data_IF_466391641656
#
_entry.id   IF_466391641656
#
_cell.length_a   1.000
_cell.length_b   1.000
_cell.length_c   1.000
_cell.angle_alpha   90.00
_cell.angle_beta   90.00
_cell.angle_gamma   90.00
#
_symmetry.space_group_name_H-M   'P 1'
#
loop_
_entity.id
_entity.type
_entity.pdbx_description
1 polymer ?
#
# COMPACT_ATOMS: atom_id res chain seq x y z
N UNK A 1 48.02 -28.21 -16.43
CA UNK A 1 48.02 -27.58 -14.91
C UNK A 1 46.38 -26.41 -15.05
N UNK A 2 45.44 -27.46 -14.77
CA UNK A 2 43.92 -26.81 -14.93
C UNK A 2 43.58 -26.83 -13.71
N UNK A 3 43.76 -24.83 -13.45
CA UNK A 3 42.97 -24.34 -12.29
C UNK A 3 41.59 -24.39 -12.39
N UNK A 4 40.62 -25.20 -11.89
CA UNK A 4 39.37 -25.47 -11.34
C UNK A 4 39.15 -24.62 -11.04
N UNK A 5 38.74 -23.34 -10.67
CA UNK A 5 37.66 -22.40 -9.85
C UNK A 5 36.48 -22.63 -9.19
N UNK A 6 36.05 -23.23 -8.14
CA UNK A 6 35.01 -23.83 -8.09
C UNK A 6 33.59 -22.87 -7.72
N UNK A 7 32.83 -22.95 -8.58
CA UNK A 7 31.74 -22.39 -8.55
C UNK A 7 30.99 -22.16 -7.50
N UNK A 8 30.97 -21.47 -7.18
CA UNK A 8 30.39 -20.56 -5.66
C UNK A 8 28.67 -20.94 -5.27
N UNK A 9 28.78 -22.25 -4.60
CA UNK A 9 27.45 -22.36 -4.16
C UNK A 9 26.74 -21.37 -3.21
N UNK A 10 26.00 -20.33 -3.79
CA UNK A 10 25.38 -19.66 -3.50
C UNK A 10 24.33 -20.70 -2.87
N UNK A 11 24.48 -20.73 -1.73
CA UNK A 11 24.02 -21.72 -0.60
C UNK A 11 22.98 -21.06 -0.76
N UNK A 12 21.39 -21.91 -0.57
CA UNK A 12 19.86 -21.38 -0.82
C UNK A 12 19.44 -20.61 0.31
N UNK A 13 19.44 -19.26 0.61
CA UNK A 13 19.23 -18.98 1.70
C UNK A 13 18.22 -19.30 2.44
N UNK A 14 17.42 -20.51 3.22
CA UNK A 14 16.61 -21.10 3.75
C UNK A 14 15.83 -20.07 4.46
N UNK A 15 14.80 -19.37 4.06
CA UNK A 15 14.64 -18.41 4.80
C UNK A 15 12.68 -18.62 4.81
N UNK A 16 12.38 -18.83 5.61
CA UNK A 16 10.66 -19.45 5.58
C UNK A 16 9.98 -18.37 5.59
N UNK A 17 8.95 -18.46 4.72
CA UNK A 17 8.07 -17.46 4.10
C UNK A 17 7.42 -16.76 5.72
N UNK A 18 7.04 -15.71 5.82
CA UNK A 18 6.53 -15.18 7.16
C UNK A 18 5.10 -15.40 7.12
N UNK A 19 4.50 -16.16 8.76
CA UNK A 19 3.39 -16.10 8.94
C UNK A 19 2.27 -15.21 8.29
N UNK A 20 1.50 -16.08 8.26
CA UNK A 20 -0.17 -15.05 8.14
C UNK A 20 0.02 -13.84 9.10
N UNK A 21 -0.48 -14.23 10.87
CA UNK A 21 -0.58 -13.34 11.40
C UNK A 21 0.43 -12.30 11.58
N UNK A 22 1.76 -12.79 11.33
CA UNK A 22 2.97 -11.32 11.29
C UNK A 22 2.77 -10.56 10.13
N UNK A 23 2.60 -11.33 8.89
CA UNK A 23 2.04 -10.16 7.95
C UNK A 23 0.91 -9.20 7.81
N UNK A 24 -0.61 -9.69 8.66
CA UNK A 24 -1.56 -8.76 9.27
C UNK A 24 -1.02 -8.17 10.20
N UNK A 25 -0.45 -8.45 11.01
CA UNK A 25 0.13 -7.47 12.12
C UNK A 25 1.01 -6.00 11.50
N UNK A 26 1.64 -6.71 10.56
CA UNK A 26 2.78 -5.66 9.69
C UNK A 26 1.36 -4.40 9.04
N UNK A 27 0.70 -5.03 8.22
CA UNK A 27 -0.15 -4.40 7.95
C UNK A 27 -0.84 -3.37 8.83
N UNK A 28 -1.59 -3.91 9.67
CA UNK A 28 -2.66 -2.93 10.92
C UNK A 28 -1.59 -1.91 11.22
N UNK A 29 -0.27 -2.07 11.92
CA UNK A 29 0.98 -1.63 12.25
C UNK A 29 0.79 -0.15 11.37
N UNK A 30 1.09 -0.78 9.81
CA UNK A 30 1.15 0.24 8.52
C UNK A 30 -0.32 1.45 8.71
N UNK A 31 -1.49 0.86 8.50
CA UNK A 31 -2.56 1.29 8.93
C UNK A 31 -2.67 2.62 9.90
N UNK A 32 -2.60 1.92 10.88
CA UNK A 32 -2.57 2.72 12.61
C UNK A 32 -1.54 4.46 11.74
N UNK A 33 -0.26 3.95 11.69
CA UNK A 33 0.82 4.75 11.39
C UNK A 33 0.29 5.88 10.63
N UNK A 34 -0.21 5.45 9.25
CA UNK A 34 -0.94 5.80 8.23
C UNK A 34 -1.79 7.00 8.95
N UNK A 35 -2.98 6.48 9.32
CA UNK A 35 -3.88 7.19 10.01
C UNK A 35 -3.76 8.16 10.91
N UNK A 36 -2.49 8.47 12.07
CA UNK A 36 -1.80 8.89 12.42
C UNK A 36 -0.84 10.00 12.30
N UNK A 37 -0.14 9.59 10.69
CA UNK A 37 0.23 10.65 9.74
C UNK A 37 -0.55 11.55 9.19
N UNK A 38 -2.15 11.15 9.29
CA UNK A 38 -2.73 11.76 8.08
C UNK A 38 -4.11 12.75 9.85
N UNK A 39 -3.52 12.38 10.34
CA UNK A 39 -4.35 13.07 11.59
C UNK A 39 -4.28 14.96 11.96
N UNK A 40 -2.67 15.35 11.42
CA UNK A 40 -2.38 16.82 11.34
C UNK A 40 -3.91 17.50 10.39
N UNK A 41 -3.40 16.88 9.05
CA UNK A 41 -4.52 17.23 8.14
C UNK A 41 -6.00 17.10 7.68
N UNK A 42 -6.65 16.40 9.05
CA UNK A 42 -7.58 15.84 9.13
C UNK A 42 -8.18 16.82 10.21
N UNK A 43 -7.55 16.99 10.70
CA UNK A 43 -8.02 17.85 12.05
C UNK A 43 -8.10 19.63 11.26
N UNK A 44 -6.82 19.83 10.62
CA UNK A 44 -7.02 20.98 9.61
C UNK A 44 -8.10 20.97 9.15
N UNK A 45 -8.66 20.46 8.52
CA UNK A 45 -10.05 20.46 7.37
C UNK A 45 -11.20 20.19 8.41
N UNK A 46 -11.27 19.25 9.30
CA UNK A 46 -12.60 19.01 10.02
C UNK A 46 -12.49 19.95 11.84
N UNK A 47 -11.08 19.70 12.20
CA UNK A 47 -11.93 20.18 13.62
C UNK A 47 -11.84 22.15 13.51
N UNK A 48 -11.16 22.75 12.80
CA UNK A 48 -10.76 23.46 12.70
C UNK A 48 -12.42 24.98 12.39
N UNK A 49 -12.92 24.50 11.07
CA UNK A 49 -13.90 25.26 10.35
C UNK A 49 -15.15 24.37 11.34
N UNK A 50 -15.18 24.16 12.48
CA UNK A 50 -16.09 23.84 13.49
C UNK A 50 -16.65 24.28 14.62
N UNK A 51 -15.09 25.32 14.92
CA UNK A 51 -15.04 25.86 16.58
C UNK A 51 -14.65 27.56 16.07
N UNK A 52 -14.86 27.75 14.73
CA UNK A 52 -15.01 29.03 14.18
C UNK A 52 -16.74 28.98 13.77
N UNK A 53 -17.21 30.08 13.95
CA UNK A 53 -18.62 30.55 14.39
C UNK A 53 -19.35 30.99 12.65
N UNK A 54 -18.70 30.29 11.86
CA UNK A 54 -18.66 30.86 10.67
C UNK A 54 -20.25 30.57 10.10
N UNK A 55 -20.94 31.46 10.26
CA UNK A 55 -22.44 31.50 9.60
C UNK A 55 -22.16 30.79 8.41
N UNK A 56 -23.33 29.82 8.19
CA UNK A 56 -23.27 28.34 6.93
C UNK A 56 -23.32 29.48 5.75
N UNK A 57 -23.11 31.06 5.43
CA UNK A 57 -23.44 31.46 4.42
C UNK A 57 -22.17 32.36 3.83
N UNK A 58 -21.28 32.15 4.14
CA UNK A 58 -19.87 32.59 3.50
C UNK A 58 -19.04 31.65 3.36
N UNK A 59 -19.41 30.63 2.08
CA UNK A 59 -18.49 29.66 1.72
C UNK A 59 -16.97 29.71 1.75
N UNK A 60 -16.55 29.34 0.76
CA UNK A 60 -15.00 29.10 0.44
C UNK A 60 -14.21 30.29 0.79
N UNK A 61 -14.79 31.70 0.97
CA UNK A 61 -13.97 32.34 1.51
C UNK A 61 -13.65 32.38 2.77
N UNK A 62 -14.94 32.03 3.66
CA UNK A 62 -14.73 32.08 4.93
C UNK A 62 -13.18 31.33 4.99
N UNK A 63 -13.45 29.95 4.87
CA UNK A 63 -12.17 29.38 4.87
C UNK A 63 -10.59 30.16 4.24
N UNK A 64 -10.84 30.54 3.28
CA UNK A 64 -9.53 31.12 2.93
C UNK A 64 -9.11 32.39 3.74
N UNK A 65 -9.68 33.06 4.83
CA UNK A 65 -9.82 34.07 5.46
C UNK A 65 -9.52 33.10 6.85
N UNK A 66 -9.43 32.25 7.23
CA UNK A 66 -9.09 31.88 8.59
C UNK A 66 -7.25 31.17 8.71
N UNK A 67 -6.70 32.27 9.27
CA UNK A 67 -5.28 32.82 9.34
C UNK A 67 -4.49 31.20 10.17
N UNK A 68 -4.98 30.21 10.06
CA UNK A 68 -4.92 28.92 11.11
C UNK A 68 -4.98 27.64 10.01
N UNK A 69 -5.94 28.13 8.84
CA UNK A 69 -6.01 26.92 7.90
C UNK A 69 -4.79 26.44 7.11
N UNK A 70 -4.55 27.57 6.23
CA UNK A 70 -3.47 26.97 5.62
C UNK A 70 -2.14 27.15 6.16
N UNK A 71 -1.57 27.52 7.38
CA UNK A 71 -0.53 26.89 7.90
C UNK A 71 -1.04 25.27 8.49
N UNK A 72 -2.30 24.90 9.29
CA UNK A 72 -2.57 23.88 9.64
C UNK A 72 -2.32 22.52 8.37
N UNK A 73 -2.94 22.98 7.33
CA UNK A 73 -2.99 22.06 6.00
C UNK A 73 -1.45 21.74 5.54
N UNK A 74 -0.54 23.14 5.44
CA UNK A 74 0.83 22.68 5.34
C UNK A 74 1.33 22.14 6.36
N UNK A 75 1.32 22.43 7.44
CA UNK A 75 2.15 21.45 8.45
C UNK A 75 1.55 19.52 8.03
N UNK A 76 0.56 19.71 7.86
CA UNK A 76 0.01 18.16 8.09
C UNK A 76 0.25 17.53 6.46
N UNK A 77 0.30 18.45 5.56
CA UNK A 77 0.72 18.12 4.14
C UNK A 77 2.34 17.74 4.71
N UNK A 78 3.35 18.35 5.18
CA UNK A 78 5.07 18.09 5.06
C UNK A 78 4.68 17.09 6.27
N UNK A 79 4.35 16.74 7.01
CA UNK A 79 4.14 15.34 8.09
C UNK A 79 3.68 14.35 7.19
N UNK A 80 2.62 14.31 6.57
CA UNK A 80 2.29 13.33 5.21
C UNK A 80 3.54 13.22 4.14
N UNK A 81 4.34 13.89 3.67
CA UNK A 81 5.14 13.88 2.91
C UNK A 81 6.48 12.99 3.62
N UNK A 82 6.78 13.61 4.65
CA UNK A 82 7.65 13.20 5.34
C UNK A 82 7.79 11.28 5.56
N UNK A 83 6.53 11.35 6.31
CA UNK A 83 6.14 9.42 6.39
C UNK A 83 6.33 8.88 5.14
N UNK A 84 5.66 9.49 3.83
CA UNK A 84 5.73 8.61 2.64
C UNK A 84 7.10 8.46 2.59
N UNK A 85 8.09 9.43 2.31
CA UNK A 85 9.63 9.59 2.18
C UNK A 85 10.03 8.06 2.73
N UNK A 86 9.73 8.43 4.35
CA UNK A 86 10.80 7.32 4.89
C UNK A 86 10.33 6.24 5.00
N UNK A 87 8.80 5.77 4.07
CA UNK A 87 7.93 4.60 4.24
C UNK A 87 8.64 3.92 3.00
N UNK A 88 8.69 4.85 1.46
CA UNK A 88 9.21 4.46 0.22
C UNK A 88 10.86 4.07 0.21
N UNK A 89 11.47 5.04 0.93
CA UNK A 89 13.19 4.78 1.41
C UNK A 89 13.35 3.20 2.15
N UNK A 90 12.88 3.30 3.12
CA UNK A 90 12.51 1.60 3.92
C UNK A 90 12.31 0.87 3.01
N UNK A 91 11.36 0.97 1.93
CA UNK A 91 10.79 -0.02 1.28
C UNK A 91 11.90 -0.25 0.37
N UNK A 92 12.59 0.32 -0.40
CA UNK A 92 13.44 0.38 -1.56
C UNK A 92 14.85 -0.20 -0.59
N UNK A 93 15.28 0.56 0.32
CA UNK A 93 16.59 -0.17 0.41
C UNK A 93 16.36 -1.08 1.58
N UNK A 94 15.91 -1.42 1.82
CA UNK A 94 15.60 -2.62 2.96
C UNK A 94 14.64 -3.64 2.44
N UNK A 95 13.60 -3.59 1.82
CA UNK A 95 12.82 -4.55 1.18
C UNK A 95 11.42 -4.15 2.89
N UNK A 96 11.40 -3.45 3.28
CA UNK A 96 10.29 -3.29 4.88
C UNK A 96 9.84 -1.84 4.71
N UNK A 97 8.45 -1.73 5.54
CA UNK A 97 7.97 -1.04 5.82
C UNK A 97 8.12 -0.82 7.24
N UNK A 98 7.79 0.21 8.11
CA UNK A 98 8.02 0.53 9.46
C UNK A 98 7.40 -0.95 9.70
N UNK A 99 6.02 -1.32 9.97
CA UNK A 99 5.18 -2.20 10.42
C UNK A 99 6.41 -3.76 9.93
N UNK A 100 6.55 -3.90 8.74
CA UNK A 100 6.94 -4.91 8.46
C UNK A 100 8.70 -5.12 9.65
N UNK A 101 9.56 -4.06 9.40
CA UNK A 101 10.71 -4.35 10.60
C UNK A 101 10.19 -4.40 12.36
N UNK A 102 9.27 -3.72 12.69
CA UNK A 102 8.64 -3.82 14.10
C UNK A 102 7.93 -5.37 13.71
N UNK A 103 7.43 -6.49 12.97
CA UNK A 103 7.21 -8.00 12.90
C UNK A 103 8.52 -8.60 12.49
N UNK A 104 9.68 -7.87 12.12
CA UNK A 104 11.07 -8.73 11.99
C UNK A 104 11.06 -9.85 10.60
N UNK A 105 10.10 -8.79 9.69
CA UNK A 105 9.48 -9.76 8.38
C UNK A 105 10.34 -8.41 6.96
N UNK A 106 10.61 -9.42 5.90
CA UNK A 106 11.41 -8.75 4.85
C UNK A 106 11.02 -9.11 3.50
N UNK A 107 10.36 -8.51 2.85
CA UNK A 107 10.04 -8.52 1.05
C UNK A 107 11.41 -8.57 0.64
N UNK A 108 11.49 -10.09 -0.07
CA UNK A 108 12.94 -10.53 -1.13
C UNK A 108 11.98 -10.94 -2.21
N UNK A 109 12.95 -10.87 -3.73
CA UNK A 109 12.69 -11.37 -4.77
C UNK A 109 12.62 -12.56 -4.16
N UNK A 110 12.51 -13.66 -5.05
CA UNK A 110 12.09 -15.08 -5.25
C UNK A 110 13.60 -15.59 -5.43
N UNK A 111 14.87 -14.75 -6.30
CA UNK A 111 15.80 -15.16 -5.73
C UNK A 111 16.69 -14.78 -4.81
N UNK A 112 16.47 -14.70 -3.56
CA UNK A 112 16.75 -13.89 -2.25
C UNK A 112 17.18 -12.27 -2.44
N UNK A 113 17.63 -11.61 -3.62
CA UNK A 113 17.79 -10.26 -3.58
C UNK A 113 16.78 -9.09 -3.04
N UNK A 114 17.29 -8.23 -2.65
CA UNK A 114 16.52 -7.38 -2.70
C UNK A 114 15.59 -6.44 -3.53
N UNK A 115 14.17 -6.21 -3.78
CA UNK A 115 13.14 -6.31 -4.71
C UNK A 115 13.72 -4.57 -5.08
N UNK A 116 14.22 -3.68 -4.28
CA UNK A 116 14.11 -1.97 -4.43
C UNK A 116 13.00 -1.58 -4.80
N UNK A 117 13.54 -0.12 -5.29
CA UNK A 117 12.35 0.87 -5.31
C UNK A 117 11.17 0.16 -6.49
N UNK A 118 11.51 -0.63 -7.30
CA UNK A 118 10.86 -0.97 -8.68
C UNK A 118 10.28 -2.59 -8.36
N UNK A 119 10.75 -3.26 -7.66
CA UNK A 119 9.87 -4.48 -7.13
C UNK A 119 8.98 -3.82 -5.69
N UNK A 120 9.59 -3.57 -5.00
CA UNK A 120 8.82 -3.08 -3.51
C UNK A 120 7.36 -1.87 -3.47
N UNK A 121 7.95 -1.05 -4.28
CA UNK A 121 6.77 0.18 -4.26
C UNK A 121 6.06 0.31 -5.93
N UNK A 122 7.11 0.14 -6.77
CA UNK A 122 5.92 0.23 -7.96
C UNK A 122 4.97 -0.71 -8.91
N UNK A 123 6.05 -2.27 -8.80
CA UNK A 123 5.24 -2.77 -9.44
C UNK A 123 4.34 -3.29 -8.78
N UNK A 124 4.88 -3.35 -6.84
CA UNK A 124 3.45 -4.14 -5.72
C UNK A 124 2.76 -2.99 -5.43
N UNK A 125 2.74 -1.64 -5.24
CA UNK A 125 1.87 -1.28 -4.28
C UNK A 125 1.48 0.11 -5.44
N UNK A 126 2.11 0.24 -7.22
CA UNK A 126 1.62 1.38 -7.55
C UNK A 126 0.62 0.38 -8.91
N UNK A 127 1.25 -0.51 -9.80
CA UNK A 127 1.06 -0.96 -10.75
C UNK A 127 -0.03 -1.71 -10.63
N UNK A 128 -0.01 -2.46 -9.48
CA UNK A 128 -0.80 -3.67 -9.43
C UNK A 128 -2.08 -2.66 -8.90
N UNK A 129 -2.26 -2.01 -8.39
CA UNK A 129 -3.34 -1.28 -7.84
C UNK A 129 -4.07 -0.79 -8.94
N UNK A 130 -3.07 0.04 -9.74
CA UNK A 130 -3.56 0.79 -11.06
C UNK A 130 -3.89 -0.41 -11.99
N UNK A 131 -3.25 -1.03 -11.95
CA UNK A 131 -4.36 -2.46 -12.70
C UNK A 131 -5.27 -3.05 -12.65
N UNK A 132 -5.46 -3.36 -11.30
CA UNK A 132 -6.94 -3.78 -10.56
C UNK A 132 -7.48 -3.25 -10.67
N UNK A 133 -7.91 -1.43 -10.68
CA UNK A 133 -8.43 -0.29 -10.43
C UNK A 133 -9.13 0.12 -12.20
N UNK A 134 -7.63 -0.07 -12.83
CA UNK A 134 -8.22 0.10 -14.73
C UNK A 134 -8.98 -1.51 -14.92
N UNK A 135 -8.93 -2.83 -14.45
CA UNK A 135 -9.49 -4.03 -14.86
C UNK A 135 -11.16 -3.94 -14.79
N UNK A 136 -11.25 -3.44 -13.34
CA UNK A 136 -12.48 -3.24 -12.37
C UNK A 136 -13.43 -2.30 -13.39
N UNK A 137 -12.64 -0.81 -13.85
CA UNK A 137 -13.81 -0.07 -14.34
C UNK A 137 -14.28 -0.44 -15.83
N UNK A 138 -12.81 -1.28 -16.66
CA UNK A 138 -13.38 -1.41 -17.75
C UNK A 138 -14.83 -2.53 -17.95
N UNK A 139 -14.53 -3.26 -17.21
CA UNK A 139 -15.50 -4.78 -16.63
C UNK A 139 -16.68 -3.35 -16.10
N UNK A 140 -16.79 -3.00 -15.46
CA UNK A 140 -17.77 -2.31 -15.07
C UNK A 140 -18.76 -1.64 -16.02
N UNK A 141 -17.75 -0.72 -16.77
CA UNK A 141 -18.37 0.34 -18.04
C UNK A 141 -19.17 -0.78 -19.13
N UNK A 142 -17.98 -1.77 -19.53
CA UNK A 142 -18.75 -2.95 -19.92
C UNK A 142 -20.11 -3.42 -19.86
N UNK A 143 -20.18 -3.67 -18.66
CA UNK A 143 -21.54 -4.44 -18.12
C UNK A 143 -22.91 -3.34 -18.15
N UNK A 144 -22.46 -2.49 -18.30
CA UNK A 144 -23.19 -1.09 -18.45
C UNK A 144 -23.70 -0.57 -19.70
N UNK A 145 -22.99 -0.91 -20.71
CA UNK A 145 -22.91 -0.63 -22.05
C UNK A 145 -23.75 -2.24 -22.51
N UNK A 146 -23.58 -3.02 -22.00
CA UNK A 146 -24.22 -4.12 -22.77
C UNK A 146 -25.66 -4.26 -21.69
N UNK A 147 -26.12 -4.04 -20.58
CA UNK A 147 -27.06 -4.12 -19.88
C UNK A 147 -27.91 -3.31 -19.83
N UNK A 148 -27.94 -1.75 -20.49
CA UNK A 148 -28.61 -0.76 -20.29
C UNK A 148 -28.89 0.16 -19.28
N UNK A 149 -27.86 -0.46 -17.94
CA UNK A 149 -28.11 -0.53 -16.99
C UNK A 149 -27.45 1.33 -16.21
N UNK A 150 -28.26 1.70 -15.32
CA UNK A 150 -27.80 3.20 -15.07
C UNK A 150 -26.04 3.02 -14.69
N UNK A 151 -25.29 4.15 -15.09
CA UNK A 151 -23.87 4.82 -15.41
C UNK A 151 -23.22 4.46 -13.57
N UNK A 152 -23.94 4.82 -12.92
CA UNK A 152 -23.76 4.58 -11.26
C UNK A 152 -23.56 2.86 -10.98
N UNK A 153 -24.21 1.74 -11.59
CA UNK A 153 -23.84 0.69 -11.84
C UNK A 153 -22.54 0.35 -11.82
N UNK A 154 -21.96 0.86 -12.98
CA UNK A 154 -19.50 0.33 -13.27
C UNK A 154 -19.15 1.14 -12.20
N UNK A 155 -19.47 1.60 -11.21
CA UNK A 155 -19.08 2.12 -10.05
C UNK A 155 -19.05 1.11 -9.06
N UNK A 156 -20.51 0.57 -8.57
CA UNK A 156 -20.64 -0.15 -7.63
C UNK A 156 -19.77 -1.82 -8.40
N UNK A 157 -20.24 -2.13 -9.61
CA UNK A 157 -19.54 -3.09 -10.21
C UNK A 157 -18.03 -2.98 -9.97
N UNK A 158 -17.34 -2.10 -10.01
CA UNK A 158 -16.19 -1.83 -9.70
C UNK A 158 -15.23 -1.82 -8.68
N UNK A 159 -15.84 -1.07 -7.71
CA UNK A 159 -15.93 -1.19 -6.22
C UNK A 159 -16.00 -2.78 -5.42
N UNK A 160 -17.06 -3.61 -6.08
CA UNK A 160 -16.76 -5.23 -5.99
C UNK A 160 -15.87 -5.83 -6.27
N UNK A 161 -15.56 -5.24 -7.61
CA UNK A 161 -14.42 -6.52 -8.31
C UNK A 161 -13.14 -5.88 -7.41
N UNK A 162 -12.99 -4.82 -7.24
CA UNK A 162 -11.74 -4.20 -6.47
C UNK A 162 -11.66 -5.22 -4.85
N UNK A 163 -12.72 -5.13 -4.37
CA UNK A 163 -12.65 -5.60 -2.82
C UNK A 163 -12.63 -7.05 -2.99
N UNK A 164 -13.37 -7.93 -3.88
CA UNK A 164 -13.01 -9.33 -4.45
C UNK A 164 -11.53 -9.69 -4.60
N UNK A 165 -10.80 -8.79 -5.86
CA UNK A 165 -9.38 -8.90 -5.24
C UNK A 165 -8.84 -8.43 -4.30
N UNK A 166 -8.90 -7.61 -3.43
CA UNK A 166 -8.64 -7.66 -1.75
C UNK A 166 -8.65 -8.74 -0.84
N UNK A 167 -9.83 -9.12 -1.02
CA UNK A 167 -10.05 -10.91 -0.50
C UNK A 167 -9.16 -11.58 -0.78
N UNK A 168 -9.14 -11.94 -2.16
CA UNK A 168 -8.48 -12.78 -2.68
C UNK A 168 -6.72 -12.71 -2.61
N UNK A 169 -6.65 -11.50 -2.19
CA UNK A 169 -5.18 -11.47 -1.79
C UNK A 169 -5.09 -12.17 -0.44
N UNK A 170 -6.12 -11.32 0.65
CA UNK A 170 -6.20 -11.72 2.11
C UNK A 170 -6.12 -13.33 2.48
N UNK A 171 -7.09 -14.33 1.34
CA UNK A 171 -7.10 -15.73 1.71
C UNK A 171 -5.67 -16.64 1.44
N UNK A 172 -5.32 -15.76 -0.24
CA UNK A 172 -4.02 -16.16 -0.40
C UNK A 172 -2.65 -16.51 0.48
N UNK A 173 -2.81 -15.90 1.66
CA UNK A 173 -1.90 -15.61 2.99
C UNK A 173 -1.80 -16.53 3.66
N UNK A 174 -3.04 -17.63 3.97
CA UNK A 174 -3.34 -18.82 4.14
C UNK A 174 -2.59 -19.64 3.57
N UNK A 175 -2.33 -19.83 2.51
CA UNK A 175 -1.71 -20.85 1.32
C UNK A 175 -0.11 -21.28 1.79
N UNK A 176 0.03 -22.30 2.50
CA UNK A 176 1.95 -22.54 2.83
C UNK A 176 2.09 -22.60 1.84
N UNK A 177 1.36 -23.51 0.58
CA UNK A 177 1.91 -24.66 -0.59
C UNK A 177 2.53 -23.51 -1.43
N UNK A 178 2.00 -22.14 -1.70
CA UNK A 178 2.03 -21.35 -2.47
C UNK A 178 3.03 -20.32 -1.80
N UNK A 179 3.98 -20.59 -0.57
CA UNK A 179 4.35 -19.72 0.13
C UNK A 179 3.66 -18.74 0.81
N UNK A 180 3.05 -18.04 0.87
CA UNK A 180 1.61 -17.31 0.68
C UNK A 180 2.07 -15.80 0.38
N UNK A 181 2.49 -16.15 -1.12
CA UNK A 181 2.41 -14.62 -2.13
C UNK A 181 0.97 -14.43 -2.20
N UNK A 182 0.83 -13.43 -2.35
CA UNK A 182 -0.35 -12.64 -2.47
C UNK A 182 -0.44 -12.11 -3.88
N UNK A 183 -1.31 -11.91 -5.15
CA UNK A 183 -1.18 -11.45 -6.30
C UNK A 183 -0.47 -10.37 -6.72
N UNK A 184 -0.28 -9.36 -5.43
CA UNK A 184 0.59 -8.50 -5.64
C UNK A 184 2.07 -9.31 -5.48
N UNK A 185 2.38 -9.62 -4.61
CA UNK A 185 3.50 -10.59 -4.27
C UNK A 185 3.79 -11.68 -6.07
N UNK A 186 3.28 -12.27 -6.79
CA UNK A 186 3.11 -12.94 -8.03
C UNK A 186 3.34 -11.60 -8.85
N UNK A 187 2.92 -10.74 -9.16
CA UNK A 187 3.25 -9.25 -10.26
C UNK A 187 4.73 -9.35 -9.87
N UNK A 188 5.40 -9.18 -8.70
CA UNK A 188 6.48 -8.29 -8.45
C UNK A 188 7.46 -9.28 -8.25
N UNK A 189 7.27 -10.46 -8.68
CA UNK A 189 8.31 -11.96 -8.39
C UNK A 189 8.90 -11.72 -6.88
N UNK A 190 8.09 -11.38 -6.19
CA UNK A 190 8.72 -11.33 -4.34
C UNK A 190 8.03 -12.12 -3.77
N UNK A 191 8.85 -12.13 -2.65
CA UNK A 191 8.32 -13.23 -1.33
C UNK A 191 8.33 -12.45 0.16
N UNK A 192 7.44 -12.26 1.18
CA UNK A 192 8.20 -12.01 2.31
C UNK A 192 8.16 -12.96 3.10
N UNK A 193 9.42 -12.75 3.92
CA UNK A 193 10.40 -13.78 4.60
C UNK A 193 10.60 -13.33 6.17
N UNK A 194 10.92 -14.09 6.83
CA UNK A 194 10.50 -13.87 8.31
C UNK A 194 12.36 -13.57 8.75
N UNK A 195 13.07 -13.07 9.29
CA UNK A 195 14.02 -12.92 9.64
C UNK A 195 14.53 -13.42 11.42
N UNK A 196 15.42 -14.62 10.91
CA UNK A 196 15.55 -14.84 12.26
C UNK A 196 16.44 -13.90 13.64
#
# INVERSE_FOLDING_TARGET
MNSHLPAGHTTPIDVAPARAGKRIAAYLINVILTLLAYAPLLIAIVVWPSNSYIERTQGLEALAASDWLMPGLLIGFLVLLAYIIIQVRMMSKHGQSIGKKIMHIRLLKTDGTNPGFWGAVMLREVVYNIMITIAAMIIGYAVVLLSGAPAATADVIANVLTLSASLACFVMLFNKQKSRRTLQDYLAGTVVVQLR
#
